data_IF_186630113056
#
_entry.id   IF_186630113056
#
_cell.length_a   1.000
_cell.length_b   1.000
_cell.length_c   1.000
_cell.angle_alpha   90.00
_cell.angle_beta   90.00
_cell.angle_gamma   90.00
#
_symmetry.space_group_name_H-M   'P 1'
#
loop_
_entity.id
_entity.type
_entity.pdbx_description
1 polymer ?
#
# COMPACT_ATOMS: atom_id res chain seq x y z
N UNK A 1 10.13 -10.91 18.74
CA UNK A 1 9.77 -9.28 19.06
C UNK A 1 8.73 -9.17 18.12
N UNK A 2 7.31 -8.53 17.96
CA UNK A 2 7.01 -8.62 16.78
C UNK A 2 7.55 -8.40 15.77
N UNK A 3 6.94 -9.35 14.28
CA UNK A 3 7.42 -8.84 13.15
C UNK A 3 7.03 -7.24 12.09
N UNK A 4 6.52 -7.01 12.83
CA UNK A 4 5.78 -5.47 12.04
C UNK A 4 5.94 -4.47 13.47
N UNK A 5 6.15 -3.09 12.89
CA UNK A 5 6.29 -2.21 13.63
C UNK A 5 4.73 -1.76 14.17
N UNK A 6 4.90 -1.03 15.17
CA UNK A 6 3.40 -0.52 15.83
C UNK A 6 3.12 0.04 14.66
N UNK A 7 3.79 1.20 13.61
CA UNK A 7 3.24 2.17 12.51
C UNK A 7 2.93 0.94 11.51
N UNK A 8 3.60 0.30 11.18
CA UNK A 8 3.23 -0.97 10.00
C UNK A 8 1.92 -2.04 10.54
N UNK A 9 1.43 -2.29 11.97
CA UNK A 9 0.44 -2.56 11.52
C UNK A 9 -0.77 -1.79 11.82
N UNK A 10 -0.38 -0.65 12.51
CA UNK A 10 -1.63 0.31 11.94
C UNK A 10 -2.16 0.59 10.52
N UNK A 11 -0.88 0.48 9.90
CA UNK A 11 -1.24 0.58 8.19
C UNK A 11 -1.86 -0.51 8.16
N UNK A 12 -1.57 -1.69 8.30
CA UNK A 12 -2.77 -2.92 7.87
C UNK A 12 -4.31 -2.69 8.37
N UNK A 13 -4.14 -2.46 9.63
CA UNK A 13 -5.58 -2.24 9.92
C UNK A 13 -6.33 -1.03 9.12
N UNK A 14 -5.58 0.16 8.66
CA UNK A 14 -6.22 0.94 7.71
C UNK A 14 -6.52 0.27 6.76
N UNK A 15 -5.19 -0.56 5.95
CA UNK A 15 -6.09 -1.51 4.80
C UNK A 15 -7.34 -1.98 4.56
N UNK A 16 -7.68 -2.38 5.84
CA UNK A 16 -8.51 -3.42 6.04
C UNK A 16 -9.96 -2.64 6.17
N UNK A 17 -9.87 -1.25 7.15
CA UNK A 17 -10.63 -0.71 6.74
C UNK A 17 -10.84 0.09 5.41
N UNK A 18 -10.10 0.10 4.42
CA UNK A 18 -10.36 0.90 3.33
C UNK A 18 -11.03 -0.31 2.46
N UNK A 19 -10.52 -1.48 2.93
CA UNK A 19 -11.37 -2.60 1.69
C UNK A 19 -12.52 -3.02 2.20
N UNK A 20 -13.28 -2.69 3.57
CA UNK A 20 -14.44 -2.73 4.14
C UNK A 20 -15.14 -1.35 3.65
N UNK A 21 -14.70 -0.54 3.29
CA UNK A 21 -15.45 0.66 3.07
C UNK A 21 -15.64 0.74 1.26
N UNK A 22 -15.16 -0.21 0.92
CA UNK A 22 -15.47 -0.45 -0.46
C UNK A 22 -16.06 -1.45 -1.10
N UNK A 23 -16.59 -2.45 -0.02
CA UNK A 23 -16.86 -3.63 0.07
C UNK A 23 -16.55 -4.89 -0.03
N UNK A 24 -15.17 -4.78 -0.26
CA UNK A 24 -13.69 -5.87 -0.16
C UNK A 24 -13.73 -6.09 0.71
N UNK A 25 -13.81 -7.88 0.76
CA UNK A 25 -13.31 -8.62 2.12
C UNK A 25 -12.00 -9.31 1.29
N UNK A 26 -11.57 -9.38 -0.01
CA UNK A 26 -9.79 -9.25 0.19
C UNK A 26 -9.46 -8.04 -0.07
N UNK A 27 -8.52 -8.43 0.79
CA UNK A 27 -7.45 -7.01 1.22
C UNK A 27 -6.39 -7.54 0.06
N UNK A 28 -6.12 -6.61 -1.17
CA UNK A 28 -4.64 -6.54 -1.91
C UNK A 28 -3.98 -5.85 -1.73
N UNK A 29 -2.64 -5.27 -2.44
CA UNK A 29 -2.02 -4.48 -2.15
C UNK A 29 -2.32 -2.96 -2.55
N UNK A 30 -3.06 -2.78 -3.19
CA UNK A 30 -3.66 -1.64 -3.22
C UNK A 30 -4.76 -1.12 -2.03
N UNK A 31 -5.51 -1.90 -1.49
CA UNK A 31 -5.71 -1.62 0.28
C UNK A 31 -4.46 -1.23 0.93
N UNK A 32 -3.62 -1.97 1.01
CA UNK A 32 -2.18 -2.24 1.60
C UNK A 32 -2.14 -0.98 1.50
N UNK A 33 -1.53 0.05 -0.35
CA UNK A 33 -1.33 1.43 -0.59
C UNK A 33 -1.70 2.56 0.27
N UNK A 34 -3.50 2.13 -0.04
CA UNK A 34 -4.54 3.04 0.85
C UNK A 34 -4.12 3.20 2.30
N UNK A 35 -3.84 2.02 2.75
CA UNK A 35 -3.49 2.15 4.50
C UNK A 35 -2.61 2.85 5.21
N UNK A 36 -1.48 2.21 4.07
CA UNK A 36 0.05 3.06 4.35
C UNK A 36 -0.17 4.37 4.29
N UNK A 37 -0.34 5.06 3.01
CA UNK A 37 -0.86 6.06 2.93
C UNK A 37 -2.01 7.33 3.89
N UNK A 38 -2.45 6.54 4.86
CA UNK A 38 -3.67 6.79 5.82
C UNK A 38 -2.73 6.63 7.05
N UNK A 39 -2.05 5.83 7.31
CA UNK A 39 -1.47 5.16 8.52
C UNK A 39 -0.54 5.91 8.88
N UNK A 40 0.53 6.09 7.45
CA UNK A 40 1.80 6.77 7.94
C UNK A 40 1.87 8.51 7.91
N UNK A 41 2.46 9.16 7.99
CA UNK A 41 2.70 10.62 8.10
C UNK A 41 2.78 11.11 7.44
N UNK A 42 4.53 10.67 7.63
CA UNK A 42 5.77 11.10 6.52
C UNK A 42 4.93 10.28 4.61
N UNK A 43 4.57 8.89 4.62
CA UNK A 43 4.41 8.72 3.62
C UNK A 43 3.21 9.42 2.86
N UNK A 44 2.31 9.92 3.59
CA UNK A 44 1.15 10.85 3.41
C UNK A 44 1.32 12.32 2.78
N UNK A 45 2.49 12.44 3.72
CA UNK A 45 3.32 13.98 3.64
C UNK A 45 3.52 13.99 2.23
N UNK A 46 4.41 12.97 2.12
CA UNK A 46 5.35 12.77 0.36
C UNK A 46 4.05 12.71 -0.83
N UNK A 47 3.14 11.74 -0.40
CA UNK A 47 2.67 11.25 -1.48
C UNK A 47 1.18 13.11 -1.91
N UNK A 48 1.22 13.50 -0.91
CA UNK A 48 0.36 14.56 -0.88
C UNK A 48 1.24 15.79 -1.90
N UNK A 49 2.73 15.90 -1.74
CA UNK A 49 3.30 16.57 -2.37
C UNK A 49 3.77 16.75 -3.57
N UNK A 50 3.81 15.12 -3.87
CA UNK A 50 3.69 14.63 -5.54
C UNK A 50 2.45 14.93 -6.02
N UNK A 51 0.87 15.57 -5.25
CA UNK A 51 -0.11 15.49 -5.88
C UNK A 51 -1.21 14.20 -5.53
N UNK A 52 -0.91 12.96 -4.93
CA UNK A 52 -1.21 11.95 -5.04
C UNK A 52 -2.21 12.15 -3.01
N UNK A 53 -2.93 13.04 -2.84
CA UNK A 53 -3.23 13.04 -1.77
C UNK A 53 -4.70 11.46 -1.64
N UNK A 54 -4.78 10.87 -0.43
CA UNK A 54 -5.38 9.97 -0.02
C UNK A 54 -6.50 9.45 -0.83
N UNK A 55 -7.26 10.19 -0.90
CA UNK A 55 -8.59 10.84 -1.51
C UNK A 55 -8.54 10.76 -3.31
N UNK A 56 -7.68 10.88 -4.26
CA UNK A 56 -7.02 10.38 -5.72
C UNK A 56 -6.81 9.62 -5.41
N UNK A 57 -5.95 8.82 -4.30
CA UNK A 57 -5.58 7.24 -4.82
C UNK A 57 -6.83 6.62 -4.95
N UNK A 58 -8.04 6.88 -3.61
CA UNK A 58 -9.20 6.05 -3.44
C UNK A 58 -10.13 6.21 -4.68
N UNK A 59 -10.29 7.49 -5.48
CA UNK A 59 -10.88 7.17 -6.65
C UNK A 59 -10.25 6.32 -7.59
N UNK A 60 -8.51 6.33 -7.93
CA UNK A 60 -7.80 5.31 -8.68
C UNK A 60 -8.74 3.80 -8.43
N UNK A 61 -8.22 3.47 -7.26
CA UNK A 61 -8.53 2.54 -6.96
C UNK A 61 -9.84 2.02 -7.14
N UNK A 62 -10.65 2.84 -6.52
CA UNK A 62 -12.54 1.98 -6.64
C UNK A 62 -12.55 2.00 -8.14
N UNK A 63 -12.09 2.75 -9.55
CA UNK A 63 -12.14 2.89 -10.52
C UNK A 63 -12.18 1.38 -11.27
N UNK A 64 -10.87 0.68 -10.40
CA UNK A 64 -10.56 -0.61 -11.18
C UNK A 64 -10.76 -1.81 -10.74
N UNK A 65 -11.66 -1.01 -9.65
CA UNK A 65 -11.56 -2.56 -8.27
C UNK A 65 -13.19 -3.20 -8.14
N UNK A 66 -13.96 -2.35 -9.46
CA UNK A 66 -15.33 -3.02 -9.80
C UNK A 66 -15.48 -4.64 -10.16
N UNK A 67 -14.86 -5.45 -10.08
CA UNK A 67 -14.44 -6.34 -10.88
C UNK A 67 -13.94 -8.23 -9.87
N UNK A 68 -13.77 -7.29 -8.39
CA UNK A 68 -13.54 -8.09 -7.48
C UNK A 68 -14.66 -9.00 -6.67
N UNK A 69 -14.94 -10.50 -5.85
CA UNK A 69 -16.42 -10.80 -5.73
C UNK A 69 -16.34 -10.66 -3.90
N UNK A 70 -17.02 -10.28 -3.80
CA UNK A 70 -17.11 -9.33 -2.26
C UNK A 70 -17.70 -10.85 -1.66
N UNK A 71 -16.08 -10.31 -0.79
CA UNK A 71 -15.92 -11.67 0.61
C UNK A 71 -16.69 -10.93 1.78
N UNK A 72 -17.29 -11.64 3.06
CA UNK A 72 -17.85 -11.29 3.77
C UNK A 72 -16.50 -11.08 5.08
N UNK A 73 -15.49 -11.82 4.67
CA UNK A 73 -14.43 -11.55 5.79
C UNK A 73 -12.88 -11.13 5.06
N UNK A 74 -12.44 -10.44 6.17
CA UNK A 74 -11.30 -9.64 6.00
C UNK A 74 -9.72 -10.70 5.46
N UNK A 75 -9.70 -10.35 4.46
CA UNK A 75 -8.26 -12.20 4.15
C UNK A 75 -7.67 -11.18 3.17
N UNK A 76 -6.12 -11.72 3.38
CA UNK A 76 -4.73 -11.26 2.44
C UNK A 76 -5.20 -11.92 1.03
N UNK A 77 -5.60 -11.40 -0.36
CA UNK A 77 -5.02 -11.75 -1.15
C UNK A 77 -3.96 -12.47 -1.41
N UNK A 78 -4.01 -13.07 -2.47
CA UNK A 78 -3.04 -14.71 -2.69
C UNK A 78 -1.58 -12.70 -3.34
N UNK A 79 -1.35 -12.02 -4.15
CA UNK A 79 -0.63 -11.08 -4.33
C UNK A 79 -0.01 -10.82 -3.29
N UNK A 80 -0.89 -10.15 -2.47
CA UNK A 80 -0.68 -9.84 -0.90
C UNK A 80 0.37 -10.61 0.05
N UNK A 81 -0.43 -11.94 -0.18
CA UNK A 81 0.68 -12.62 0.72
C UNK A 81 1.97 -13.16 0.19
N UNK A 82 2.34 -13.59 -1.23
CA UNK A 82 3.15 -13.75 -1.97
C UNK A 82 4.38 -12.55 -1.65
N UNK A 83 3.84 -11.11 -1.26
CA UNK A 83 4.58 -9.62 -1.48
C UNK A 83 5.10 -10.20 -0.16
N UNK A 84 4.08 -10.36 1.70
CA UNK A 84 4.46 -9.99 2.29
C UNK A 84 5.24 -11.91 3.06
N UNK A 85 5.55 -12.15 2.55
CA UNK A 85 6.45 -13.55 2.38
C UNK A 85 8.17 -13.09 2.29
N UNK A 86 8.14 -12.00 1.40
CA UNK A 86 9.52 -11.82 0.67
C UNK A 86 10.13 -10.90 1.53
N UNK A 87 9.56 -10.33 2.39
CA UNK A 87 9.78 -8.92 3.47
C UNK A 87 11.28 -9.67 3.88
N UNK A 88 12.20 -8.30 4.56
CA UNK A 88 13.25 -8.73 4.88
C UNK A 88 13.00 -9.05 6.41
N UNK A 89 13.24 -10.53 6.95
CA UNK A 89 13.43 -10.66 8.31
C UNK A 89 14.06 -9.77 9.33
N UNK A 90 14.98 -8.98 9.09
CA UNK A 90 15.52 -8.07 9.94
C UNK A 90 14.74 -6.57 10.83
N UNK A 91 14.73 -6.85 11.99
CA UNK A 91 14.06 -5.80 12.63
C UNK A 91 12.43 -5.62 12.52
N UNK A 92 11.70 -5.28 13.12
CA UNK A 92 10.44 -5.22 12.78
C UNK A 92 9.82 -4.02 11.08
N UNK A 93 9.19 -5.15 10.60
CA UNK A 93 8.87 -4.26 9.39
C UNK A 93 8.13 -2.95 9.79
N UNK A 94 8.81 -2.04 8.87
CA UNK A 94 8.40 -0.42 8.73
C UNK A 94 7.18 -0.23 7.47
N UNK A 95 6.38 0.71 7.46
CA UNK A 95 5.21 0.96 6.64
C UNK A 95 6.40 1.35 5.27
N UNK A 96 7.35 2.46 5.48
CA UNK A 96 8.79 2.19 4.49
C UNK A 96 9.10 1.22 3.39
N UNK A 97 9.23 -0.02 4.28
CA UNK A 97 9.73 -1.22 4.01
C UNK A 97 7.92 -2.29 2.85
N UNK A 98 7.76 -1.77 3.66
CA UNK A 98 5.70 -2.49 2.99
C UNK A 98 5.70 -1.81 1.91
N UNK A 99 5.94 -0.47 1.98
CA UNK A 99 6.08 0.52 1.51
C UNK A 99 6.99 0.25 -0.53
N UNK A 100 8.03 0.27 0.02
CA UNK A 100 9.25 -0.08 -1.02
C UNK A 100 8.67 -1.72 -2.20
N UNK A 101 8.40 -2.56 -1.09
CA UNK A 101 8.50 -3.94 -1.76
C UNK A 101 6.84 -3.98 -2.31
N UNK A 102 5.92 -2.68 -2.14
CA UNK A 102 4.73 -2.31 -3.28
C UNK A 102 5.20 -2.11 -4.35
N UNK A 103 6.29 -1.36 -4.49
CA UNK A 103 6.64 -0.46 -5.89
C UNK A 103 7.50 -1.40 -6.22
N UNK A 104 8.63 -2.48 -5.94
CA UNK A 104 9.16 -3.29 -6.52
C UNK A 104 8.72 -4.35 -7.47
N UNK A 105 7.08 -4.85 -7.46
CA UNK A 105 6.26 -5.56 -8.16
C UNK A 105 6.16 -4.98 -9.03
N UNK A 106 6.34 -4.89 -10.23
CA UNK A 106 5.96 -3.94 -11.20
C UNK A 106 4.36 -4.17 -11.85
N UNK A 107 4.43 -5.93 -11.20
CA UNK A 107 3.33 -6.35 -11.60
C UNK A 107 1.77 -6.27 -10.78
N UNK A 108 2.28 -5.59 -9.69
CA UNK A 108 1.32 -5.36 -8.95
C UNK A 108 0.45 -4.36 -9.33
N UNK A 109 -0.64 -4.03 -8.85
CA UNK A 109 -1.64 -3.05 -9.24
C UNK A 109 -1.17 -1.36 -8.52
N UNK A 110 -0.73 -1.49 -7.17
CA UNK A 110 -0.37 -0.24 -6.29
C UNK A 110 0.85 0.06 -7.77
N UNK A 111 1.87 -0.52 -8.37
CA UNK A 111 2.88 0.35 -9.02
C UNK A 111 2.35 0.62 -10.43
N UNK A 112 1.14 -0.08 -11.08
CA UNK A 112 0.28 0.60 -12.52
C UNK A 112 -0.38 1.56 -11.89
N UNK A 113 -0.97 1.70 -10.69
CA UNK A 113 -1.67 2.89 -10.57
C UNK A 113 -1.15 4.23 -10.07
N UNK A 114 -0.21 3.71 -9.73
CA UNK A 114 1.34 5.44 -9.33
C UNK A 114 1.36 5.50 -10.77
N UNK A 115 1.97 4.55 -11.33
CA UNK A 115 2.36 5.00 -12.80
C UNK A 115 1.81 5.35 -13.55
N UNK A 116 0.02 5.19 -13.74
CA UNK A 116 -0.47 5.92 -14.52
C UNK A 116 -0.91 7.38 -13.93
N UNK A 117 -0.46 7.97 -13.03
CA UNK A 117 -0.32 9.74 -12.55
C UNK A 117 0.78 9.88 -13.10
N UNK A 118 2.06 9.73 -13.95
CA UNK A 118 2.76 10.20 -14.23
C UNK A 118 4.06 10.67 -12.85
N UNK A 119 3.75 10.10 -11.62
CA UNK A 119 3.95 10.61 -10.67
C UNK A 119 5.30 9.28 -10.10
N UNK A 120 5.31 8.16 -10.50
CA UNK A 120 6.00 6.86 -9.86
C UNK A 120 7.30 7.39 -9.52
N UNK A 121 7.92 8.00 -10.77
CA UNK A 121 9.67 8.32 -10.63
C UNK A 121 9.82 9.12 -9.68
N UNK A 122 8.87 10.09 -9.22
CA UNK A 122 9.35 10.81 -7.85
C UNK A 122 8.72 10.02 -6.68
N UNK A 123 8.26 9.16 -6.24
CA UNK A 123 7.61 8.07 -5.25
C UNK A 123 9.07 7.74 -5.70
N UNK A 124 9.46 6.53 -6.45
CA UNK A 124 11.08 6.30 -6.53
C UNK A 124 11.90 6.81 -5.87
N UNK A 125 12.02 8.12 -6.60
CA UNK A 125 13.27 8.94 -5.72
C UNK A 125 13.44 8.99 -5.13
N UNK A 126 12.04 9.26 -3.71
CA UNK A 126 12.24 9.45 -2.69
C UNK A 126 12.01 7.85 -1.63
N UNK A 127 11.87 7.18 -2.43
CA UNK A 127 12.10 5.96 -1.42
C UNK A 127 13.07 5.24 -1.25
N UNK A 128 13.75 5.20 -2.59
CA UNK A 128 14.99 4.70 -2.61
C UNK A 128 16.34 6.06 -2.72
N UNK A 129 16.07 7.21 -2.48
CA UNK A 129 17.16 8.22 -2.22
C UNK A 129 17.61 7.55 -0.48
N UNK A 130 19.13 7.39 -0.29
CA UNK A 130 19.68 6.93 0.72
C UNK A 130 19.50 7.86 1.44
N UNK A 131 18.91 7.94 2.95
CA UNK A 131 19.30 8.13 3.63
C UNK A 131 20.53 8.86 3.96
N UNK A 132 21.03 9.80 3.54
CA UNK A 132 22.29 10.59 3.80
C UNK A 132 22.84 11.47 5.08
#
# INVERSE_FOLDING_TARGET
MPRYSPDAAKCFLFAFKEGSQMGHGLIGPEHLLLGLVRGNKEIASEFRAIGLPLERLRTLAKRQLNQEPESSLPVYSTALRQLLKDLPETAPVTPKDLLKRLLEDKSAWCYTLIASTGELSMVHHWLFSDDS
#
